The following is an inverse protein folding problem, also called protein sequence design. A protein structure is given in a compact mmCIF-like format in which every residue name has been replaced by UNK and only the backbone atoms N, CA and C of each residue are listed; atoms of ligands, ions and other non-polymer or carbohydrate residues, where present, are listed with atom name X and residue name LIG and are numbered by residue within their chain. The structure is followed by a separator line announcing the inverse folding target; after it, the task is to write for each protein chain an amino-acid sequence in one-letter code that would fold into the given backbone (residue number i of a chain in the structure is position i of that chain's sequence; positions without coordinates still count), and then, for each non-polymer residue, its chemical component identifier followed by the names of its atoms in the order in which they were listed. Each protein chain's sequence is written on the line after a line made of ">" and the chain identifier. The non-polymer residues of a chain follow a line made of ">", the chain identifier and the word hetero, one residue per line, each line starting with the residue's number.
data_IF_718259866479
#
_entry.id   IF_718259866479
#
_cell.length_a   1.000
_cell.length_b   1.000
_cell.length_c   1.000
_cell.angle_alpha   90.00
_cell.angle_beta   90.00
_cell.angle_gamma   90.00
#
_symmetry.space_group_name_H-M   'P 1'
#
loop_
_entity.id
_entity.type
_entity.pdbx_description
1 polymer ?
#
# COMPACT_ATOMS: atom_id res chain seq x y z
N UNK A 1 13.82 -6.82 14.75
CA UNK A 1 12.86 -6.02 14.82
C UNK A 1 11.45 -7.11 16.17
N UNK A 2 11.48 -6.67 17.21
CA UNK A 2 10.27 -6.60 18.12
C UNK A 2 8.68 -7.04 17.56
N UNK A 3 8.04 -7.99 18.06
CA UNK A 3 6.67 -7.55 17.74
C UNK A 3 6.24 -6.56 17.74
N UNK A 4 6.19 -5.12 18.44
CA UNK A 4 5.09 -4.65 18.47
C UNK A 4 5.97 -3.71 17.06
N UNK A 5 7.11 -3.82 16.78
CA UNK A 5 7.72 -2.86 15.53
C UNK A 5 7.10 -3.54 14.69
N UNK A 6 6.92 -5.13 14.17
CA UNK A 6 5.89 -5.09 13.19
C UNK A 6 4.81 -5.17 13.13
N UNK A 7 3.63 -5.21 14.24
CA UNK A 7 2.13 -4.85 13.80
C UNK A 7 2.21 -3.37 13.69
N UNK A 8 3.30 -1.95 14.41
CA UNK A 8 3.31 -1.06 13.95
C UNK A 8 3.18 -0.89 12.13
N UNK A 9 4.09 -1.99 11.87
CA UNK A 9 4.73 -1.72 10.18
C UNK A 9 3.63 -2.08 9.46
N UNK A 10 2.72 -2.98 10.03
CA UNK A 10 1.82 -3.77 8.82
C UNK A 10 0.56 -2.97 9.40
N UNK A 11 0.19 -1.61 10.33
CA UNK A 11 -0.35 -0.89 10.36
C UNK A 11 -0.41 0.43 9.55
N UNK A 12 1.09 0.83 9.71
CA UNK A 12 1.16 1.72 8.60
C UNK A 12 1.53 1.22 7.20
N UNK A 13 1.89 -0.05 6.84
CA UNK A 13 1.84 -0.44 5.45
C UNK A 13 -0.36 -0.75 5.06
N UNK A 14 -1.14 -0.96 5.57
CA UNK A 14 -2.05 -1.19 5.35
C UNK A 14 -3.06 0.80 5.33
N UNK A 15 -2.16 1.55 6.22
CA UNK A 15 -2.80 2.94 5.79
C UNK A 15 -2.19 3.68 4.73
N UNK A 16 -1.23 3.21 3.90
CA UNK A 16 -0.80 3.35 3.08
C UNK A 16 -1.13 2.97 1.53
N UNK A 17 -2.24 1.70 1.71
CA UNK A 17 -2.70 1.43 0.60
C UNK A 17 -4.08 1.51 0.79
N UNK A 18 -4.57 1.75 1.47
CA UNK A 18 -6.01 2.65 1.69
C UNK A 18 -5.29 3.87 1.06
N UNK A 19 -4.62 4.72 0.98
CA UNK A 19 -4.38 6.32 0.96
C UNK A 19 -3.94 6.05 -0.89
N UNK A 20 -3.33 5.11 -1.20
CA UNK A 20 -3.28 4.93 -2.24
C UNK A 20 -4.15 4.63 -3.66
N UNK A 21 -4.96 3.59 -2.92
CA UNK A 21 -6.58 3.48 -3.24
C UNK A 21 -7.77 4.31 -3.40
N UNK A 22 -7.57 5.07 -2.39
CA UNK A 22 -8.24 6.15 -2.63
C UNK A 22 -7.44 7.17 -3.70
N UNK A 23 -6.40 7.17 -3.92
CA UNK A 23 -5.58 8.40 -4.53
C UNK A 23 -5.68 7.85 -6.17
N UNK A 24 -6.11 6.47 -6.32
CA UNK A 24 -6.50 6.05 -7.90
C UNK A 24 -8.18 5.95 -8.11
N UNK A 25 -9.06 6.56 -6.85
CA UNK A 25 -10.71 7.01 -7.27
C UNK A 25 -10.91 4.79 -7.10
N UNK A 26 -10.12 3.93 -6.32
CA UNK A 26 -10.89 2.96 -5.61
C UNK A 26 -11.48 3.14 -4.36
N UNK A 27 -12.73 3.63 -4.45
CA UNK A 27 -13.54 3.79 -3.23
C UNK A 27 -13.83 2.55 -2.46
N UNK A 28 -13.16 2.30 -1.45
CA UNK A 28 -13.27 1.15 -0.66
C UNK A 28 -14.18 0.79 -0.47
N UNK A 29 -14.62 -0.86 -1.30
CA UNK A 29 -15.08 -1.93 -0.12
C UNK A 29 -14.74 -2.48 1.25
N UNK A 30 -14.70 -1.01 2.14
CA UNK A 30 -13.77 -0.76 3.07
C UNK A 30 -14.48 -1.78 4.65
N UNK A 31 -14.47 -2.68 3.86
CA UNK A 31 -14.67 -3.89 5.49
C UNK A 31 -13.72 -5.13 5.74
N UNK A 32 -13.09 -5.34 4.44
CA UNK A 32 -12.27 -6.46 5.00
C UNK A 32 -10.57 -6.34 4.25
N UNK A 33 -9.90 -6.90 4.75
CA UNK A 33 -8.67 -7.23 4.42
C UNK A 33 -8.03 -7.74 3.02
N UNK A 34 -8.75 -7.50 2.24
CA UNK A 34 -8.64 -7.26 0.74
C UNK A 34 -9.37 -6.37 0.25
N UNK A 35 -8.12 -5.43 -0.95
CA UNK A 35 -8.94 -4.63 -1.61
C UNK A 35 -9.64 -5.21 -2.73
N UNK A 36 -11.15 -5.11 -2.39
CA UNK A 36 -12.27 -6.03 -3.36
C UNK A 36 -13.04 -4.99 -3.93
N UNK A 37 -12.87 -4.44 -5.15
CA UNK A 37 -13.94 -3.45 -6.25
C UNK A 37 -15.21 -3.66 -5.58
N UNK A 38 -16.63 -2.66 -6.24
CA UNK A 38 -17.13 -2.44 -5.61
C UNK A 38 -18.36 -3.58 -6.64
N UNK A 39 -17.41 -4.38 -7.08
CA UNK A 39 -18.32 -5.34 -8.37
C UNK A 39 -18.55 -6.74 -7.79
N UNK A 40 -20.08 -7.21 -7.98
CA UNK A 40 -20.62 -8.13 -7.71
C UNK A 40 -19.76 -9.38 -7.92
N UNK A 41 -19.34 -10.45 -6.86
CA UNK A 41 -18.69 -11.04 -6.58
C UNK A 41 -18.73 -12.50 -7.43
N UNK A 42 -18.46 -13.01 -8.18
CA UNK A 42 -18.71 -14.34 -9.13
C UNK A 42 -18.63 -14.18 -10.26
N UNK A 43 -18.69 -12.82 -11.03
CA UNK A 43 -18.39 -12.98 -12.79
C UNK A 43 -16.89 -12.57 -12.92
N UNK A 44 -16.80 -12.95 -13.75
CA UNK A 44 -14.80 -12.98 -14.45
C UNK A 44 -14.63 -11.54 -14.26
N UNK A 45 -15.37 -10.42 -14.92
CA UNK A 45 -15.10 -8.78 -14.81
C UNK A 45 -14.57 -8.42 -13.41
N UNK A 46 -15.58 -9.11 -12.42
CA UNK A 46 -15.29 -8.57 -11.10
C UNK A 46 -14.05 -9.20 -10.33
N UNK A 47 -13.47 -10.44 -10.82
CA UNK A 47 -12.37 -11.35 -10.65
C UNK A 47 -11.29 -10.32 -11.00
N UNK A 48 -11.41 -9.93 -12.83
CA UNK A 48 -10.06 -9.28 -13.34
C UNK A 48 -9.94 -7.62 -12.45
N UNK A 49 -11.47 -7.03 -12.31
CA UNK A 49 -10.99 -5.74 -11.90
C UNK A 49 -10.28 -5.97 -10.52
N UNK A 50 -10.68 -7.02 -9.88
CA UNK A 50 -10.15 -6.93 -8.31
C UNK A 50 -8.51 -6.88 -8.54
N UNK A 51 -8.37 -8.30 -9.30
CA UNK A 51 -6.99 -8.02 -9.87
C UNK A 51 -5.94 -6.87 -10.11
N UNK A 52 -6.73 -6.44 -11.17
CA UNK A 52 -6.12 -4.95 -11.38
C UNK A 52 -5.63 -3.77 -10.43
N UNK A 53 -6.62 -3.43 -9.84
CA UNK A 53 -7.07 -2.85 -8.10
C UNK A 53 -5.78 -3.42 -7.21
N UNK A 54 -5.54 -4.39 -7.12
CA UNK A 54 -4.29 -5.33 -6.30
C UNK A 54 -2.79 -4.91 -6.86
N UNK A 55 -3.19 -5.55 -8.26
CA UNK A 55 -1.61 -4.37 -9.08
C UNK A 55 -1.40 -3.61 -9.00
N UNK A 56 -2.28 -2.28 -8.70
CA UNK A 56 -1.89 -1.02 -8.98
C UNK A 56 -1.45 -0.20 -7.78
N UNK A 57 -2.20 -0.87 -6.58
CA UNK A 57 -1.77 -0.53 -5.27
C UNK A 57 -0.68 -0.45 -4.58
N UNK A 58 -0.40 -2.19 -5.13
CA UNK A 58 0.42 -2.82 -4.40
C UNK A 58 1.68 -2.62 -5.08
N UNK A 59 2.05 -2.19 -6.47
CA UNK A 59 3.30 -1.42 -7.27
C UNK A 59 3.52 -0.29 -6.60
N UNK A 60 2.44 0.89 -6.69
CA UNK A 60 2.67 1.52 -5.98
C UNK A 60 2.67 2.03 -4.19
N UNK A 61 2.36 0.71 -3.59
CA UNK A 61 2.71 0.80 -2.45
C UNK A 61 4.48 0.64 -2.31
N UNK A 62 4.88 -0.51 -2.98
CA UNK A 62 6.13 -1.05 -3.27
C UNK A 62 7.07 0.60 -3.52
N UNK A 63 6.77 1.10 -4.54
CA UNK A 63 7.37 2.52 -5.01
C UNK A 63 7.69 3.36 -3.92
N UNK A 64 6.00 3.84 -3.52
CA UNK A 64 6.35 4.94 -2.11
C UNK A 64 7.82 4.28 -1.18
N UNK A 65 7.43 3.11 -0.92
CA UNK A 65 8.56 2.44 0.47
C UNK A 65 9.82 2.49 -0.09
N UNK A 66 9.89 2.08 -1.60
CA UNK A 66 11.72 2.27 -1.56
C UNK A 66 12.11 4.01 -1.66
N UNK A 67 10.80 4.63 -2.27
CA UNK A 67 11.33 5.92 -2.18
C UNK A 67 11.37 6.97 -0.95
N UNK A 68 11.24 6.38 -0.06
CA UNK A 68 11.13 6.55 1.41
C UNK A 68 12.42 6.22 2.31
N UNK A 69 12.68 4.80 1.78
CA UNK A 69 14.07 4.30 2.13
C UNK A 69 15.45 5.02 1.71
N UNK A 70 15.58 5.32 -0.03
CA UNK A 70 16.62 6.20 -0.50
C UNK A 70 16.30 7.79 0.13
N UNK A 71 15.50 8.38 0.48
CA UNK A 71 15.29 9.77 1.20
C UNK A 71 15.76 9.40 2.54
N UNK A 72 15.77 8.77 3.47
CA UNK A 72 16.08 7.31 4.83
C UNK A 72 17.88 7.34 4.50
N UNK A 73 18.16 7.13 3.77
CA UNK A 73 20.04 6.79 3.70
C UNK A 73 20.31 7.76 2.89
N UNK A 74 20.00 8.70 1.92
CA UNK A 74 20.71 10.27 1.30
C UNK A 74 20.78 11.19 3.20
N UNK A 75 19.03 11.16 3.70
CA UNK A 75 19.25 12.24 4.72
C UNK A 75 20.27 11.69 5.94
N UNK A 76 20.60 10.26 5.94
CA UNK A 76 21.86 10.08 6.70
C UNK A 76 23.10 10.27 6.49
N UNK A 77 23.32 10.37 5.27
CA UNK A 77 24.79 10.66 4.37
C UNK A 77 24.95 12.12 5.03
N UNK A 78 24.23 13.00 4.36
CA UNK A 78 23.65 14.19 5.09
C UNK A 78 24.13 14.50 6.11
N UNK A 79 23.78 14.19 7.00
CA UNK A 79 23.71 14.46 8.69
C UNK A 79 24.87 13.74 8.95
N UNK A 80 25.93 12.96 8.47
CA UNK A 80 26.97 12.16 9.21
C UNK A 80 28.41 13.12 8.60
N UNK A 81 28.18 14.27 7.34
CA UNK A 81 29.03 14.98 7.29
C UNK A 81 28.99 16.12 7.56
N UNK A 82 28.49 16.66 8.53
CA UNK A 82 28.23 17.86 9.38
C UNK A 82 28.70 17.32 10.90
#
# INVERSE_FOLDING_TARGET
>A
MDLQSKNNAREALNNLKMEISSELGYYDSMRTDKIEGLIPQGTLNSVAENIKTGIEVGGMSSRKLVEMGEKALLDKCDNSIK
#
